data_IF_976647344810
#
_entry.id   IF_976647344810
#
_cell.length_a   1.000
_cell.length_b   1.000
_cell.length_c   1.000
_cell.angle_alpha   90.00
_cell.angle_beta   90.00
_cell.angle_gamma   90.00
#
_symmetry.space_group_name_H-M   'P 1'
#
loop_
_entity.id
_entity.type
_entity.pdbx_description
1 polymer ?
#
# COMPACT_ATOMS: atom_id res chain seq x y z
N UNK A 1 7.97 -32.26 2.65
CA UNK A 1 8.72 -31.40 3.93
C UNK A 1 7.02 -31.02 4.70
N UNK A 2 7.13 -30.82 5.55
CA UNK A 2 6.32 -30.65 6.61
C UNK A 2 5.10 -29.82 6.13
N UNK A 3 3.95 -29.40 6.29
CA UNK A 3 3.04 -28.60 6.07
C UNK A 3 3.32 -27.34 6.49
N UNK A 4 3.69 -27.29 7.84
CA UNK A 4 4.11 -26.39 8.58
C UNK A 4 5.04 -25.28 7.62
N UNK A 5 6.28 -26.08 7.36
CA UNK A 5 7.18 -25.40 6.94
C UNK A 5 7.24 -24.68 5.64
N UNK A 6 6.20 -25.86 4.64
CA UNK A 6 5.31 -25.13 3.39
C UNK A 6 4.29 -23.78 3.84
N UNK A 7 3.47 -23.58 4.45
CA UNK A 7 3.13 -23.01 5.25
C UNK A 7 3.87 -21.55 5.81
N UNK A 8 5.10 -21.80 6.58
CA UNK A 8 5.80 -20.70 7.48
C UNK A 8 6.56 -20.18 6.08
N UNK A 9 6.88 -20.92 5.17
CA UNK A 9 7.72 -20.18 3.67
C UNK A 9 6.60 -19.60 2.96
N UNK A 10 5.28 -19.80 2.84
CA UNK A 10 4.79 -19.19 1.81
C UNK A 10 4.19 -17.78 2.66
N UNK A 11 4.04 -17.40 4.08
CA UNK A 11 3.50 -16.14 4.80
C UNK A 11 4.52 -15.14 5.02
N UNK A 12 5.92 -15.94 4.83
CA UNK A 12 7.05 -15.02 4.83
C UNK A 12 7.25 -14.61 3.60
N UNK A 13 7.24 -15.44 2.01
CA UNK A 13 7.41 -14.48 1.34
C UNK A 13 6.25 -14.00 0.93
N UNK A 14 4.99 -13.91 1.13
CA UNK A 14 4.00 -13.01 1.13
C UNK A 14 4.52 -11.51 2.05
N UNK A 15 4.63 -11.71 2.98
CA UNK A 15 4.91 -10.74 3.47
C UNK A 15 6.20 -9.99 3.17
N UNK A 16 7.29 -10.33 2.49
CA UNK A 16 8.25 -9.59 1.91
C UNK A 16 8.40 -9.10 1.01
N UNK A 17 7.43 -9.74 -0.05
CA UNK A 17 6.83 -9.15 -0.88
C UNK A 17 5.66 -8.00 -0.79
N UNK A 18 5.06 -7.93 0.02
CA UNK A 18 4.34 -7.30 0.50
C UNK A 18 5.19 -5.99 1.06
N UNK A 19 5.95 -6.12 1.81
CA UNK A 19 7.00 -5.43 2.15
C UNK A 19 7.75 -4.68 1.24
N UNK A 20 8.36 -5.23 0.65
CA UNK A 20 8.98 -5.00 -0.75
C UNK A 20 8.25 -3.59 -1.49
N UNK A 21 7.24 -4.53 -1.89
CA UNK A 21 6.09 -3.47 -2.66
C UNK A 21 5.79 -2.28 -2.23
N UNK A 22 5.51 -2.05 -0.70
CA UNK A 22 4.93 -0.55 -0.06
C UNK A 22 6.22 -0.25 -0.22
N UNK A 23 7.32 -0.38 0.30
CA UNK A 23 8.87 0.40 0.55
C UNK A 23 8.51 0.97 -1.00
N UNK A 24 9.13 0.34 -1.96
CA UNK A 24 9.28 0.93 -3.76
C UNK A 24 7.88 1.74 -4.01
N UNK A 25 6.55 1.99 -3.19
CA UNK A 25 5.65 2.37 -3.87
C UNK A 25 5.58 4.34 -2.89
N UNK A 26 6.17 3.92 -1.65
CA UNK A 26 6.54 5.08 -1.08
C UNK A 26 7.45 5.80 -1.43
N UNK A 27 9.00 5.40 -2.00
CA UNK A 27 9.83 6.03 -2.60
C UNK A 27 9.61 6.74 -4.05
N UNK A 28 8.45 5.58 -4.90
CA UNK A 28 8.28 6.14 -6.20
C UNK A 28 7.42 7.53 -6.13
N UNK A 29 6.24 7.34 -4.72
CA UNK A 29 5.31 8.38 -4.69
C UNK A 29 6.06 9.67 -4.29
N UNK A 30 6.96 9.83 -3.41
CA UNK A 30 7.99 10.31 -3.23
C UNK A 30 9.16 11.26 -4.50
N UNK A 31 9.37 10.39 -5.05
CA UNK A 31 10.18 10.87 -6.42
C UNK A 31 9.48 11.57 -7.67
N UNK A 32 8.13 11.70 -7.17
CA UNK A 32 6.92 11.57 -8.37
C UNK A 32 6.61 12.60 -8.06
N UNK A 33 6.19 13.29 -6.78
CA UNK A 33 6.27 14.38 -6.29
C UNK A 33 6.97 15.54 -6.22
N UNK A 34 8.49 15.15 -5.94
CA UNK A 34 9.72 15.58 -6.16
C UNK A 34 9.97 16.00 -7.52
N UNK A 35 9.61 15.15 -8.64
CA UNK A 35 10.05 15.63 -9.77
C UNK A 35 8.87 16.86 -10.56
N UNK A 36 7.78 17.08 -9.84
CA UNK A 36 6.64 17.81 -10.19
C UNK A 36 6.45 18.99 -9.67
N UNK A 37 7.60 19.61 -8.46
CA UNK A 37 8.22 20.53 -8.30
C UNK A 37 7.56 20.81 -6.51
N UNK A 38 7.13 19.77 -5.84
CA UNK A 38 6.41 19.68 -4.47
C UNK A 38 7.57 19.87 -3.90
N UNK A 39 7.64 20.93 -2.44
CA UNK A 39 8.55 21.08 -1.49
C UNK A 39 8.41 19.73 -0.91
N UNK A 40 9.63 19.95 0.18
CA UNK A 40 10.43 18.81 1.26
C UNK A 40 8.97 19.03 2.08
N UNK A 41 8.46 19.95 2.37
CA UNK A 41 7.34 20.47 3.64
C UNK A 41 5.93 20.02 2.92
N UNK A 42 5.93 20.29 1.51
CA UNK A 42 4.20 19.20 1.13
C UNK A 42 4.01 17.91 1.02
N UNK A 43 5.36 17.22 0.95
CA UNK A 43 5.68 15.84 0.59
C UNK A 43 5.19 15.57 1.91
N UNK A 44 6.06 15.76 3.29
CA UNK A 44 6.05 15.34 4.35
C UNK A 44 4.61 15.51 5.17
N UNK A 45 3.92 16.00 4.82
CA UNK A 45 2.59 16.27 5.02
C UNK A 45 1.80 14.90 4.41
N UNK A 46 2.37 14.99 2.98
CA UNK A 46 1.23 13.94 2.42
C UNK A 46 1.67 12.48 2.85
N UNK A 47 2.91 12.68 3.20
CA UNK A 47 3.61 11.08 4.26
C UNK A 47 2.67 10.93 5.50
N UNK A 48 2.22 12.09 6.33
CA UNK A 48 1.45 12.24 7.42
C UNK A 48 0.32 11.39 7.25
N UNK A 49 -0.32 12.42 6.20
CA UNK A 49 -1.74 11.69 5.57
C UNK A 49 -1.69 10.07 4.89
N UNK A 50 -0.67 9.70 4.56
CA UNK A 50 -0.30 8.64 4.45
C UNK A 50 -0.74 7.34 5.43
N UNK A 51 0.27 7.97 6.67
CA UNK A 51 0.85 7.02 7.78
C UNK A 51 -0.40 7.25 8.87
N UNK A 52 -1.32 7.91 8.69
CA UNK A 52 -2.76 8.31 9.45
C UNK A 52 -3.90 6.92 8.66
N UNK A 53 -3.61 7.20 7.18
CA UNK A 53 -4.63 6.34 6.66
C UNK A 53 -3.95 4.93 6.98
N UNK A 54 -2.29 4.50 6.74
CA UNK A 54 -2.42 3.45 7.53
C UNK A 54 -2.40 2.80 8.59
N UNK A 55 -2.90 3.75 9.84
CA UNK A 55 -3.13 3.59 11.08
C UNK A 55 -4.84 2.65 10.67
N UNK A 56 -5.68 3.72 9.86
CA UNK A 56 -6.79 3.32 9.54
C UNK A 56 -7.05 1.78 9.08
N UNK A 57 -6.52 1.82 7.93
CA UNK A 57 -6.46 0.56 7.42
C UNK A 57 -5.89 -0.83 8.61
N UNK A 58 -4.69 -0.85 9.10
CA UNK A 58 -4.65 -1.82 10.39
C UNK A 58 -5.76 -2.02 11.02
N UNK A 59 -6.65 -0.81 11.60
CA UNK A 59 -7.35 -1.02 12.34
C UNK A 59 -8.80 -1.94 12.08
N UNK A 60 -9.01 -1.61 10.58
CA UNK A 60 -10.05 -2.73 9.93
C UNK A 60 -9.41 -3.84 9.69
N UNK A 61 -8.50 -3.91 9.35
CA UNK A 61 -7.22 -5.42 8.72
C UNK A 61 -7.55 -5.81 10.60
N UNK A 62 -7.41 -5.32 11.34
CA UNK A 62 -7.31 -6.40 12.85
C UNK A 62 -9.00 -6.57 13.24
N UNK A 63 -9.75 -5.67 12.39
CA UNK A 63 -11.26 -6.31 13.04
C UNK A 63 -11.63 -7.09 12.01
N UNK A 64 -11.32 -7.39 10.69
CA UNK A 64 -12.08 -8.14 9.58
C UNK A 64 -10.69 -9.65 10.11
N UNK A 65 -9.67 -9.30 11.06
CA UNK A 65 -8.88 -10.74 11.38
C UNK A 65 -9.79 -11.35 12.53
N UNK A 66 -10.18 -10.65 13.20
CA UNK A 66 -10.68 -10.88 14.54
C UNK A 66 -12.16 -11.57 14.07
N UNK A 67 -12.83 -11.49 12.82
CA UNK A 67 -14.15 -11.31 12.42
C UNK A 67 -14.37 -13.08 11.64
N UNK A 68 -13.21 -12.92 10.97
CA UNK A 68 -12.85 -13.77 9.39
C UNK A 68 -11.86 -15.03 9.42
N UNK A 69 -10.98 -14.53 10.80
CA UNK A 69 -9.88 -15.31 10.54
C UNK A 69 -8.29 -14.81 10.04
N UNK A 70 -7.50 -14.80 10.50
CA UNK A 70 -6.17 -14.34 9.73
C UNK A 70 -5.70 -14.82 8.30
N UNK A 71 -6.00 -15.94 8.02
CA UNK A 71 -6.14 -16.72 6.88
C UNK A 71 -6.64 -15.93 5.31
N UNK A 72 -7.57 -15.59 5.43
CA UNK A 72 -8.97 -14.76 5.23
C UNK A 72 -8.12 -12.93 4.61
N UNK A 73 -7.47 -12.52 5.93
CA UNK A 73 -7.02 -11.27 5.94
C UNK A 73 -5.99 -10.81 4.94
N UNK A 74 -4.98 -12.36 5.57
CA UNK A 74 -3.89 -12.52 4.54
C UNK A 74 -4.00 -12.25 2.89
N UNK A 75 -5.23 -13.21 2.07
CA UNK A 75 -5.27 -12.91 1.27
C UNK A 75 -6.07 -12.10 0.91
N UNK A 76 -7.11 -11.04 1.17
CA UNK A 76 -7.73 -10.04 0.69
C UNK A 76 -6.67 -9.34 0.69
N UNK A 77 -5.63 -8.54 1.84
CA UNK A 77 -4.61 -7.77 1.29
C UNK A 77 -3.73 -8.07 0.04
N UNK A 78 -3.19 -9.63 -0.01
CA UNK A 78 -2.56 -9.66 -1.25
C UNK A 78 -3.46 -9.16 -2.22
N UNK A 79 -4.82 -9.59 -2.37
CA UNK A 79 -5.20 -9.06 -3.25
C UNK A 79 -5.96 -7.95 -3.57
N UNK A 80 -5.65 -7.07 -2.32
CA UNK A 80 -5.93 -5.54 -2.76
C UNK A 80 -4.52 -4.90 -2.89
N UNK A 81 -3.83 -5.50 -2.63
CA UNK A 81 -2.44 -4.86 -2.72
C UNK A 81 -1.91 -5.01 -4.52
N UNK A 82 -2.42 -6.05 -5.08
CA UNK A 82 -2.59 -6.23 -6.59
C UNK A 82 -3.37 -5.16 -7.02
N UNK A 83 -4.36 -5.31 -6.91
CA UNK A 83 -5.44 -4.24 -7.50
C UNK A 83 -4.78 -2.69 -7.33
N UNK A 84 -4.14 -2.38 -6.09
CA UNK A 84 -3.97 -0.95 -5.94
C UNK A 84 -2.22 -0.99 -6.75
N UNK A 85 -1.73 -1.50 -6.92
CA UNK A 85 -0.37 -1.57 -8.02
C UNK A 85 -1.19 -1.41 -9.30
N UNK A 86 -1.75 -1.99 -9.93
CA UNK A 86 -2.71 -2.46 -10.99
C UNK A 86 -3.34 -0.91 -11.14
N UNK A 87 -3.67 -1.12 -10.32
CA UNK A 87 -4.79 1.08 -10.32
C UNK A 87 -3.41 2.07 -10.84
N UNK A 88 -2.09 1.58 -10.10
CA UNK A 88 -1.34 2.53 -9.78
C UNK A 88 -0.65 3.11 -11.57
N UNK A 89 -0.90 1.96 -11.69
CA UNK A 89 -0.30 1.79 -13.52
C UNK A 89 -0.50 2.35 -14.36
N UNK A 90 -1.70 2.72 -14.11
CA UNK A 90 -2.85 3.41 -15.01
C UNK A 90 -2.71 5.13 -14.70
N UNK A 91 -2.00 5.25 -13.94
CA UNK A 91 -1.62 6.67 -13.35
C UNK A 91 -1.86 8.01 -15.12
N UNK A 92 -2.43 9.04 -15.22
CA UNK A 92 -2.05 9.37 -16.54
C UNK A 92 -1.39 10.81 -16.61
N UNK A 93 -0.57 11.31 -16.81
CA UNK A 93 0.24 12.62 -16.80
C UNK A 93 -0.76 13.89 -17.14
N UNK A 94 -1.82 13.59 -17.83
CA UNK A 94 -2.72 14.84 -17.88
C UNK A 94 -3.80 14.82 -17.07
N UNK A 95 -3.33 14.69 -15.84
CA UNK A 95 -4.21 14.87 -14.92
C UNK A 95 -4.39 15.98 -14.00
N UNK A 96 -5.18 16.54 -13.42
CA UNK A 96 -5.08 17.72 -12.51
C UNK A 96 -4.45 17.50 -11.05
N UNK A 97 -3.52 18.35 -10.72
CA UNK A 97 -2.66 18.03 -9.81
C UNK A 97 -2.44 17.20 -8.87
N UNK A 98 -4.04 17.97 -8.44
CA UNK A 98 -4.69 17.73 -6.86
C UNK A 98 -5.54 16.15 -7.18
N UNK A 99 -6.05 15.71 -8.37
CA UNK A 99 -6.93 14.61 -8.71
C UNK A 99 -5.27 13.42 -8.58
N UNK A 100 -4.51 13.95 -9.16
CA UNK A 100 -3.19 12.67 -9.49
C UNK A 100 -2.91 12.71 -7.66
N UNK A 101 -2.65 13.78 -6.82
CA UNK A 101 -2.54 13.02 -5.64
C UNK A 101 -3.02 12.55 -4.56
N UNK A 102 -4.59 12.63 -4.82
CA UNK A 102 -5.50 11.97 -4.29
C UNK A 102 -5.64 10.42 -4.82
N UNK A 103 -5.35 10.26 -6.16
CA UNK A 103 -5.28 8.55 -6.67
C UNK A 103 -4.25 8.67 -6.09
N UNK A 104 -3.22 8.76 -6.46
CA UNK A 104 -1.83 8.14 -5.86
C UNK A 104 -1.76 7.95 -4.60
N UNK A 105 -1.94 8.87 -3.73
CA UNK A 105 -2.17 9.05 -1.62
C UNK A 105 -3.48 7.52 -1.87
N UNK A 106 -4.40 7.73 -2.50
CA UNK A 106 -5.71 6.91 -2.24
C UNK A 106 -5.31 5.34 -2.37
N UNK A 107 -4.86 5.36 -3.58
CA UNK A 107 -4.47 3.41 -3.89
C UNK A 107 -2.81 3.03 -3.23
N UNK A 108 -2.39 3.74 -2.64
CA UNK A 108 -1.11 4.26 -2.25
C UNK A 108 -1.49 3.42 -0.39
N UNK A 109 -2.30 4.25 0.29
CA UNK A 109 -3.24 4.03 1.46
C UNK A 109 -4.08 2.65 1.54
N UNK A 110 -5.10 2.61 0.24
CA UNK A 110 -5.24 1.21 0.36
C UNK A 110 -4.20 -0.22 0.30
N UNK A 111 -2.81 -0.29 -0.42
CA UNK A 111 -2.13 -0.67 -0.39
C UNK A 111 -1.34 -0.87 0.59
N UNK A 112 -1.50 -0.38 1.79
CA UNK A 112 -0.84 -0.11 3.17
C UNK A 112 -1.17 -1.02 4.25
#
# INVERSE_FOLDING_TARGET
MSAAIRNYALVTGAYWGFTLTDGALRMLVLLHFHALGYSAFEIALLFILYEVAGIVTNLVGGWLAQARGLRFTLFAGLALQIASLTALSFTNPDWLPAISVAYVMGLQAASG
#
